data_IF_204232673109
#
_entry.id   IF_204232673109
#
_cell.length_a   1.000
_cell.length_b   1.000
_cell.length_c   1.000
_cell.angle_alpha   90.00
_cell.angle_beta   90.00
_cell.angle_gamma   90.00
#
_symmetry.space_group_name_H-M   'P 1'
#
loop_
_entity.id
_entity.type
_entity.pdbx_description
1 polymer ?
#
# COMPACT_ATOMS: atom_id res chain seq x y z
N UNK A 1 -17.89 -15.66 -10.01
CA UNK A 1 -18.51 -14.38 -9.78
C UNK A 1 -19.02 -13.89 -11.14
N UNK A 2 -20.05 -13.29 -11.29
CA UNK A 2 -20.94 -12.64 -12.34
C UNK A 2 -21.07 -11.56 -12.32
N UNK A 3 -20.67 -10.25 -13.20
CA UNK A 3 -20.47 -8.90 -13.17
C UNK A 3 -21.56 -8.12 -14.27
N UNK A 4 -22.72 -7.62 -13.38
CA UNK A 4 -23.33 -7.29 -14.77
C UNK A 4 -24.49 -6.44 -14.20
N UNK A 5 -25.51 -5.76 -14.80
CA UNK A 5 -26.66 -5.12 -14.53
C UNK A 5 -27.36 -6.21 -13.42
N UNK A 6 -27.91 -5.69 -12.23
CA UNK A 6 -28.75 -6.20 -11.16
C UNK A 6 -29.65 -6.63 -11.67
N UNK A 7 -30.66 -6.37 -12.90
CA UNK A 7 -31.94 -7.15 -13.87
C UNK A 7 -31.14 -8.21 -14.51
N UNK A 8 -29.85 -8.27 -14.82
CA UNK A 8 -29.38 -9.31 -15.65
C UNK A 8 -28.95 -10.49 -14.68
N UNK A 9 -28.45 -10.50 -13.57
CA UNK A 9 -27.72 -11.29 -12.35
C UNK A 9 -29.64 -11.54 -12.25
N UNK A 10 -30.32 -11.07 -11.84
CA UNK A 10 -31.45 -11.26 -11.58
C UNK A 10 -31.99 -12.52 -12.47
N UNK A 11 -32.36 -12.25 -13.34
CA UNK A 11 -32.74 -13.27 -14.41
C UNK A 11 -32.09 -14.46 -14.87
N UNK A 12 -30.47 -14.43 -14.83
CA UNK A 12 -29.90 -15.25 -14.68
C UNK A 12 -29.94 -16.66 -13.70
N UNK A 13 -30.46 -15.98 -12.38
CA UNK A 13 -30.44 -16.55 -10.93
C UNK A 13 -31.30 -17.35 -11.10
N UNK A 14 -32.24 -16.83 -11.26
CA UNK A 14 -34.13 -17.57 -11.59
C UNK A 14 -33.95 -17.97 -12.72
N UNK A 15 -33.38 -18.46 -13.84
CA UNK A 15 -33.30 -18.91 -15.06
C UNK A 15 -31.87 -20.73 -14.27
N UNK A 16 -31.40 -20.02 -13.83
CA UNK A 16 -30.29 -21.49 -13.44
C UNK A 16 -30.71 -21.24 -11.62
N UNK A 17 -31.97 -21.06 -11.04
CA UNK A 17 -32.06 -21.79 -9.63
C UNK A 17 -31.03 -21.21 -8.52
N UNK A 18 -30.22 -20.31 -8.86
CA UNK A 18 -28.79 -19.92 -8.38
C UNK A 18 -29.70 -18.49 -6.88
N UNK A 19 -28.71 -18.57 -6.30
CA UNK A 19 -29.05 -18.20 -4.74
C UNK A 19 -27.62 -17.05 -4.90
N UNK A 20 -28.48 -15.20 -5.22
CA UNK A 20 -27.52 -14.63 -5.36
C UNK A 20 -27.10 -13.62 -3.82
N UNK A 21 -26.30 -13.75 -3.30
CA UNK A 21 -25.18 -13.19 -2.20
C UNK A 21 -25.10 -11.60 -2.42
N UNK A 22 -25.43 -11.16 -1.51
CA UNK A 22 -24.91 -9.32 -1.34
C UNK A 22 -24.10 -9.04 -1.87
N UNK A 23 -22.63 -9.76 -1.38
CA UNK A 23 -21.02 -9.47 -1.10
C UNK A 23 -20.59 -10.88 -1.72
N UNK A 24 -19.79 -10.25 -2.31
CA UNK A 24 -18.31 -11.46 -3.02
C UNK A 24 -17.82 -12.43 -2.62
N UNK A 25 -18.05 -13.07 -1.67
CA UNK A 25 -16.96 -13.62 -0.37
C UNK A 25 -15.83 -14.47 -1.24
N UNK A 26 -16.17 -15.49 -2.01
CA UNK A 26 -15.21 -15.99 -2.75
C UNK A 26 -14.20 -15.45 -3.70
N UNK A 27 -14.26 -14.43 -4.03
CA UNK A 27 -13.66 -14.30 -5.37
C UNK A 27 -12.85 -12.33 -4.99
N UNK A 28 -13.94 -12.09 -3.65
CA UNK A 28 -13.49 -10.44 -3.44
C UNK A 28 -11.85 -10.07 -3.78
N UNK A 29 -11.09 -11.09 -3.28
CA UNK A 29 -9.83 -10.61 -3.66
C UNK A 29 -9.23 -10.57 -5.63
N UNK A 30 -9.58 -11.65 -6.19
CA UNK A 30 -9.06 -11.47 -7.44
C UNK A 30 -10.03 -10.51 -8.57
N UNK A 31 -11.57 -9.73 -7.45
CA UNK A 31 -11.59 -8.84 -8.49
C UNK A 31 -11.49 -7.27 -7.92
N UNK A 32 -10.78 -7.14 -6.41
CA UNK A 32 -9.70 -6.03 -6.81
C UNK A 32 -9.56 -4.84 -7.69
N UNK A 33 -10.03 -4.09 -7.41
CA UNK A 33 -9.58 -2.95 -8.28
C UNK A 33 -7.79 -2.41 -8.08
N UNK A 34 -6.71 -3.11 -7.04
CA UNK A 34 -5.52 -3.11 -7.12
C UNK A 34 -5.31 -3.87 -8.10
N UNK A 35 -5.63 -5.60 -8.26
CA UNK A 35 -5.51 -6.73 -9.03
C UNK A 35 -6.09 -6.87 -10.41
N UNK A 36 -7.00 -6.50 -9.93
CA UNK A 36 -7.83 -6.19 -11.83
C UNK A 36 -8.87 -5.66 -11.99
N UNK A 37 -9.64 -5.36 -13.14
CA UNK A 37 -10.27 -4.47 -13.99
C UNK A 37 -10.93 -4.30 -15.31
N UNK A 38 -11.34 -3.56 -15.36
CA UNK A 38 -11.60 -3.24 -17.08
C UNK A 38 -10.12 -2.38 -17.63
N UNK A 39 -10.00 -2.76 -18.61
CA UNK A 39 -8.98 -2.55 -19.62
C UNK A 39 -9.18 -2.35 -20.99
N UNK A 40 -8.72 -1.34 -22.37
CA UNK A 40 -9.02 -1.60 -23.44
C UNK A 40 -7.78 -2.04 -23.68
N UNK A 41 -8.14 -2.84 -25.05
CA UNK A 41 -6.89 -3.01 -25.67
C UNK A 41 -7.34 -3.17 -27.48
N UNK A 42 -6.63 -3.00 -28.03
CA UNK A 42 -6.34 -2.66 -29.45
C UNK A 42 -5.90 -3.83 -29.98
N UNK A 43 -6.58 -4.60 -31.25
CA UNK A 43 -5.93 -5.23 -32.26
C UNK A 43 -5.32 -4.46 -33.14
N UNK A 44 -3.93 -4.76 -33.64
CA UNK A 44 -3.06 -3.65 -34.17
C UNK A 44 -2.84 -5.07 -35.89
N UNK A 45 -2.82 -3.95 -36.77
CA UNK A 45 -2.96 -4.29 -38.08
C UNK A 45 -2.32 -5.61 -38.50
N UNK A 46 -1.03 -6.46 -37.92
CA UNK A 46 -0.10 -7.40 -38.01
C UNK A 46 -0.70 -8.52 -37.48
N UNK A 47 -1.61 -8.27 -36.56
CA UNK A 47 -1.92 -9.45 -35.34
C UNK A 47 -2.52 -10.84 -36.01
N UNK A 48 -2.15 -11.80 -35.73
CA UNK A 48 -2.38 -13.16 -35.76
C UNK A 48 -4.02 -13.47 -35.55
N UNK A 49 -4.39 -13.17 -34.71
CA UNK A 49 -6.04 -12.80 -34.45
C UNK A 49 -7.33 -12.18 -35.49
N UNK A 50 -6.80 -11.50 -36.52
CA UNK A 50 -7.71 -10.81 -37.62
C UNK A 50 -8.38 -12.06 -38.00
N UNK A 51 -9.57 -12.25 -37.80
CA UNK A 51 -10.45 -13.18 -38.85
C UNK A 51 -10.84 -14.19 -37.56
N UNK A 52 -10.00 -14.62 -36.77
CA UNK A 52 -10.51 -15.31 -35.36
C UNK A 52 -11.57 -14.86 -34.61
N UNK A 53 -12.44 -15.70 -33.96
CA UNK A 53 -12.99 -15.34 -33.13
C UNK A 53 -12.55 -15.70 -31.96
N UNK A 54 -13.31 -14.73 -30.99
CA UNK A 54 -13.17 -14.61 -29.19
C UNK A 54 -13.16 -16.16 -29.05
N UNK A 55 -14.18 -16.89 -29.04
CA UNK A 55 -14.77 -18.14 -28.63
C UNK A 55 -13.45 -19.42 -29.07
N UNK A 56 -13.29 -19.45 -30.48
CA UNK A 56 -12.20 -20.08 -31.61
C UNK A 56 -10.67 -20.07 -30.52
N UNK A 57 -10.05 -18.70 -30.03
CA UNK A 57 -8.95 -18.59 -29.52
C UNK A 57 -9.23 -18.72 -27.94
N UNK A 58 -10.30 -19.10 -27.67
CA UNK A 58 -10.71 -19.04 -26.03
C UNK A 58 -10.01 -18.07 -25.36
N UNK A 59 -10.45 -16.79 -25.80
CA UNK A 59 -9.75 -15.65 -25.28
C UNK A 59 -9.56 -15.67 -23.59
N UNK A 60 -10.55 -15.66 -22.93
CA UNK A 60 -10.58 -16.11 -21.38
C UNK A 60 -9.36 -17.05 -21.00
N UNK A 61 -9.17 -17.59 -21.49
CA UNK A 61 -8.14 -19.00 -20.88
C UNK A 61 -6.80 -18.83 -21.02
N UNK A 62 -6.86 -18.53 -22.71
CA UNK A 62 -5.45 -17.99 -23.57
C UNK A 62 -4.93 -16.95 -23.27
N UNK A 63 -5.37 -15.55 -22.41
CA UNK A 63 -5.29 -14.31 -22.85
C UNK A 63 -5.47 -13.90 -21.70
N UNK A 64 -6.45 -14.73 -21.24
CA UNK A 64 -7.00 -13.75 -19.58
C UNK A 64 -8.02 -12.48 -19.39
N UNK A 65 -8.37 -12.45 -21.10
CA UNK A 65 -9.43 -11.48 -21.28
C UNK A 65 -10.87 -11.62 -21.19
N UNK A 66 -11.55 -11.33 -20.24
CA UNK A 66 -13.04 -11.34 -19.98
C UNK A 66 -13.86 -10.37 -21.02
N UNK A 67 -13.57 -10.75 -22.08
CA UNK A 67 -14.15 -9.67 -23.16
C UNK A 67 -15.89 -9.22 -23.08
N UNK A 68 -15.72 -7.73 -22.97
CA UNK A 68 -17.45 -7.12 -22.22
C UNK A 68 -17.51 -6.75 -23.63
N UNK A 69 -16.60 -5.94 -24.26
CA UNK A 69 -17.28 -5.38 -25.86
C UNK A 69 -16.48 -5.07 -26.61
N UNK A 70 -16.63 -5.01 -28.18
CA UNK A 70 -15.93 -4.44 -29.03
C UNK A 70 -16.31 -3.53 -29.61
N UNK A 71 -15.37 -2.55 -29.40
CA UNK A 71 -15.47 -0.89 -30.66
C UNK A 71 -14.71 -1.06 -31.84
N UNK A 72 -15.78 -0.89 -32.90
CA UNK A 72 -15.36 -1.12 -34.27
C UNK A 72 -16.23 0.17 -34.91
N UNK A 73 -15.43 1.10 -35.55
CA UNK A 73 -15.73 2.20 -36.86
C UNK A 73 -17.10 3.11 -36.14
N UNK A 74 -16.77 3.04 -35.00
CA UNK A 74 -18.28 3.69 -34.08
C UNK A 74 -18.92 3.61 -33.59
N UNK A 75 -19.30 2.06 -33.73
CA UNK A 75 -20.04 0.84 -33.29
C UNK A 75 -19.65 0.31 -32.43
N UNK A 76 -20.75 0.10 -31.31
CA UNK A 76 -20.36 -0.92 -30.00
C UNK A 76 -20.94 -2.19 -30.17
N UNK A 77 -20.46 -2.93 -30.40
CA UNK A 77 -21.13 -4.86 -30.26
C UNK A 77 -20.67 -5.34 -28.76
N UNK A 78 -21.68 -5.49 -27.89
CA UNK A 78 -21.77 -6.11 -26.72
C UNK A 78 -23.28 -7.03 -26.57
N UNK A 79 -22.83 -7.78 -25.50
CA UNK A 79 -24.03 -8.95 -25.63
C UNK A 79 -25.22 -8.21 -24.89
N UNK A 80 -25.57 -6.84 -24.15
CA UNK A 80 -25.95 -6.06 -23.51
C UNK A 80 -27.16 -5.21 -24.67
N UNK A 81 -27.94 -5.53 -24.88
CA UNK A 81 -29.04 -4.30 -25.64
C UNK A 81 -28.87 -3.03 -24.96
N UNK A 82 -28.60 -1.86 -25.18
CA UNK A 82 -28.68 -0.73 -25.18
C UNK A 82 -29.40 0.27 -26.09
N UNK A 83 -30.14 1.71 -25.47
CA UNK A 83 -30.57 2.48 -26.97
C UNK A 83 -29.58 2.93 -28.08
N UNK A 84 -28.44 2.44 -27.72
CA UNK A 84 -27.54 2.73 -29.19
C UNK A 84 -26.73 2.24 -29.91
N UNK A 85 -26.93 0.38 -29.31
CA UNK A 85 -26.35 -0.92 -29.90
C UNK A 85 -27.35 -2.15 -29.76
N UNK A 86 -27.57 -3.05 -31.04
CA UNK A 86 -28.31 -3.90 -30.40
C UNK A 86 -27.44 -5.02 -30.00
N UNK A 87 -27.68 -6.43 -29.21
CA UNK A 87 -27.16 -7.24 -28.45
C UNK A 87 -26.38 -7.84 -29.53
N UNK A 88 -25.21 -8.02 -29.40
CA UNK A 88 -24.29 -8.81 -30.40
C UNK A 88 -23.62 -10.14 -29.85
N UNK A 89 -23.69 -11.57 -30.01
CA UNK A 89 -22.90 -12.21 -29.38
C UNK A 89 -21.20 -12.13 -29.67
N UNK A 90 -20.13 -11.61 -29.32
CA UNK A 90 -19.18 -11.03 -29.21
C UNK A 90 -18.16 -12.26 -29.51
N UNK A 91 -18.45 -13.32 -28.77
CA UNK A 91 -17.90 -14.58 -29.07
C UNK A 91 -17.72 -15.29 -30.37
N UNK A 92 -18.62 -14.80 -31.17
CA UNK A 92 -18.75 -15.13 -32.45
C UNK A 92 -18.13 -14.05 -33.69
N UNK A 93 -18.30 -13.07 -33.03
CA UNK A 93 -17.64 -12.14 -34.48
C UNK A 93 -16.50 -12.48 -34.34
N UNK A 94 -16.05 -12.38 -35.77
CA UNK A 94 -14.75 -11.99 -36.31
C UNK A 94 -13.97 -10.55 -35.79
N UNK A 95 -13.09 -11.24 -35.33
CA UNK A 95 -11.89 -9.48 -34.90
C UNK A 95 -11.46 -9.26 -36.25
N UNK A 96 -10.87 -7.57 -36.21
CA UNK A 96 -10.55 -6.81 -37.68
C UNK A 96 -9.66 -6.08 -36.92
N UNK A 97 -8.52 -5.50 -37.75
CA UNK A 97 -7.10 -4.83 -37.50
C UNK A 97 -8.12 -2.96 -36.83
N UNK A 98 -7.93 -2.58 -35.75
CA UNK A 98 -8.43 -2.06 -35.15
C UNK A 98 -9.33 -1.85 -34.12
N UNK A 99 -10.23 -3.25 -34.17
CA UNK A 99 -10.95 -3.81 -32.86
C UNK A 99 -10.44 -3.09 -31.76
N UNK A 100 -11.23 -2.32 -30.51
CA UNK A 100 -10.65 -2.41 -29.33
C UNK A 100 -11.74 -3.16 -28.65
N UNK A 101 -10.68 -3.51 -27.92
CA UNK A 101 -11.20 -4.99 -27.12
C UNK A 101 -11.58 -4.34 -25.96
N UNK A 102 -12.94 -4.10 -25.13
CA UNK A 102 -12.90 -3.76 -23.66
C UNK A 102 -13.36 -5.32 -22.75
N UNK A 103 -12.45 -5.29 -22.33
CA UNK A 103 -12.77 -6.39 -21.57
C UNK A 103 -11.94 -6.34 -19.75
N UNK A 104 -12.28 -7.35 -19.28
CA UNK A 104 -12.07 -7.32 -17.84
C UNK A 104 -10.93 -8.10 -17.83
N UNK A 105 -10.20 -7.79 -16.79
CA UNK A 105 -8.74 -8.72 -16.89
C UNK A 105 -8.19 -8.28 -15.54
N UNK A 106 -7.01 -9.15 -15.16
CA UNK A 106 -6.02 -8.96 -14.03
C UNK A 106 -5.03 -8.41 -14.76
N UNK A 107 -4.50 -7.72 -13.77
CA UNK A 107 -3.27 -6.48 -14.03
C UNK A 107 -2.04 -7.64 -14.64
N UNK A 108 -1.90 -8.32 -13.95
CA UNK A 108 -1.17 -9.58 -14.53
C UNK A 108 -1.07 -9.89 -16.11
N UNK A 109 -1.96 -10.33 -16.03
CA UNK A 109 -2.42 -10.14 -17.79
C UNK A 109 -2.42 -9.74 -18.55
N UNK A 110 -2.94 -8.60 -18.45
CA UNK A 110 -2.30 -7.10 -19.06
C UNK A 110 -1.25 -6.45 -18.97
N UNK A 111 0.11 -7.06 -18.30
CA UNK A 111 0.81 -6.72 -18.61
C UNK A 111 1.76 -7.31 -19.31
N UNK A 112 1.27 -8.62 -19.06
CA UNK A 112 2.23 -9.86 -20.38
C UNK A 112 1.77 -9.56 -21.74
N UNK A 113 0.49 -8.74 -21.75
CA UNK A 113 -0.30 -8.78 -23.37
C UNK A 113 0.19 -7.39 -23.94
N UNK A 114 0.94 -6.39 -22.91
CA UNK A 114 1.97 -5.39 -23.66
C UNK A 114 3.63 -5.86 -24.35
N UNK A 115 3.79 -7.04 -24.16
CA UNK A 115 5.01 -7.99 -24.76
C UNK A 115 4.21 -9.31 -25.98
N UNK A 116 2.84 -9.06 -26.51
CA UNK A 116 2.51 -9.79 -27.31
C UNK A 116 2.43 -8.61 -28.28
N UNK A 117 2.41 -9.76 -29.77
CA UNK A 117 1.83 -8.69 -31.09
C UNK A 117 1.05 -8.86 -31.66
N UNK A 118 0.36 -9.34 -30.83
CA UNK A 118 -1.19 -9.27 -31.12
C UNK A 118 -2.09 -8.56 -30.92
N UNK A 119 -1.59 -7.70 -29.43
CA UNK A 119 -2.71 -6.71 -29.08
C UNK A 119 -1.37 -5.01 -28.73
N UNK A 120 -2.47 -3.92 -28.59
CA UNK A 120 -1.64 -3.21 -27.87
C UNK A 120 -2.53 -2.52 -26.60
N UNK A 121 -1.86 -2.55 -25.54
CA UNK A 121 -2.78 -2.02 -24.40
C UNK A 121 -2.59 -0.61 -24.54
N UNK A 122 -4.19 -0.20 -24.50
CA UNK A 122 -4.84 1.41 -24.41
C UNK A 122 -4.68 1.88 -22.73
N UNK A 123 -5.09 1.52 -22.15
CA UNK A 123 -5.49 1.45 -20.64
C UNK A 123 -3.57 1.98 -19.97
N UNK A 124 -3.23 2.43 -19.80
CA UNK A 124 -1.92 3.15 -19.17
C UNK A 124 -1.82 3.09 -17.59
N UNK A 125 -3.29 3.44 -17.07
CA UNK A 125 -3.21 3.87 -15.63
C UNK A 125 -3.47 2.40 -14.91
N UNK A 126 -3.11 1.81 -15.08
CA UNK A 126 -3.43 0.08 -14.13
C UNK A 126 -2.07 0.42 -13.42
N UNK A 127 -1.93 -0.22 -12.06
CA UNK A 127 -1.09 -0.79 -10.94
C UNK A 127 0.19 -1.49 -11.96
N UNK A 128 0.95 -1.15 -12.16
CA UNK A 128 2.39 -1.99 -12.81
C UNK A 128 3.56 -2.12 -11.54
N UNK A 129 3.83 -3.52 -11.11
CA UNK A 129 5.33 -3.66 -10.67
C UNK A 129 5.97 -4.32 -11.47
N UNK A 130 7.09 -2.98 -12.30
CA UNK A 130 8.07 -3.58 -12.67
C UNK A 130 9.07 -4.77 -11.79
N UNK A 131 8.92 -5.83 -12.07
CA UNK A 131 10.05 -7.02 -11.39
C UNK A 131 11.27 -7.32 -12.56
N UNK A 132 12.33 -6.51 -11.66
CA UNK A 132 14.02 -6.99 -12.30
C UNK A 132 14.50 -7.72 -11.87
N UNK A 133 14.30 -9.17 -11.83
CA UNK A 133 15.13 -10.12 -11.10
C UNK A 133 16.28 -10.55 -11.70
N UNK A 134 16.91 -9.97 -12.66
CA UNK A 134 18.18 -10.01 -13.22
C UNK A 134 19.21 -9.11 -12.43
N UNK A 135 18.67 -8.30 -11.87
CA UNK A 135 19.29 -6.97 -10.79
C UNK A 135 19.13 -7.53 -9.38
N UNK A 136 18.93 -8.64 -8.88
CA UNK A 136 18.96 -8.83 -7.74
C UNK A 136 20.44 -8.84 -6.86
N UNK A 137 21.11 -9.93 -7.63
CA UNK A 137 22.49 -10.20 -7.47
C UNK A 137 23.01 -8.27 -7.08
N UNK A 138 22.89 -7.54 -7.75
CA UNK A 138 23.76 -6.48 -7.70
C UNK A 138 23.27 -5.61 -6.85
N UNK A 139 21.61 -5.94 -6.14
CA UNK A 139 20.68 -5.37 -5.22
C UNK A 139 21.29 -5.94 -3.23
N UNK A 140 21.59 -6.85 -3.52
CA UNK A 140 21.79 -7.96 -2.28
C UNK A 140 23.30 -7.30 -2.01
N UNK A 141 24.45 -7.33 -3.18
CA UNK A 141 25.78 -6.87 -2.94
C UNK A 141 25.58 -5.22 -2.69
N UNK A 142 25.36 -4.79 -3.09
CA UNK A 142 25.49 -3.20 -2.64
C UNK A 142 24.65 -3.11 -1.07
N UNK A 143 23.76 -3.94 -0.84
CA UNK A 143 22.93 -4.23 0.21
C UNK A 143 23.89 -4.29 1.67
N UNK A 144 24.82 -5.60 1.19
CA UNK A 144 25.75 -6.19 1.96
C UNK A 144 26.58 -5.58 2.16
N UNK A 145 27.36 -4.91 1.14
CA UNK A 145 28.28 -3.17 1.39
C UNK A 145 27.71 -2.70 2.46
N UNK A 146 26.91 -1.89 2.22
CA UNK A 146 26.17 -1.03 3.38
C UNK A 146 26.10 -1.55 4.76
N UNK A 147 25.57 -2.72 4.92
CA UNK A 147 26.02 -3.44 5.98
C UNK A 147 26.98 -3.78 6.84
N UNK A 148 27.66 -4.46 5.49
CA UNK A 148 29.46 -4.23 6.23
C UNK A 148 30.42 -3.16 6.56
N UNK A 149 30.09 -1.85 5.70
CA UNK A 149 30.42 -1.05 6.49
C UNK A 149 29.69 -0.42 8.16
N UNK A 150 28.57 -0.92 7.90
CA UNK A 150 27.90 -0.42 9.08
C UNK A 150 28.44 -0.89 10.34
N UNK A 151 28.65 -2.56 10.36
CA UNK A 151 29.01 -3.31 11.36
C UNK A 151 30.86 -3.34 11.23
N UNK A 152 31.48 -3.02 11.21
CA UNK A 152 32.50 -3.40 10.83
C UNK A 152 33.82 -1.79 10.66
N UNK A 153 32.97 -0.72 10.87
CA UNK A 153 33.41 0.67 10.12
C UNK A 153 32.57 1.35 11.10
N UNK A 154 34.09 2.60 11.74
CA UNK A 154 33.57 3.43 12.52
C UNK A 154 32.46 4.66 11.61
N UNK A 155 32.73 4.27 9.75
CA UNK A 155 31.20 5.50 9.27
C UNK A 155 30.34 5.69 9.85
N UNK A 156 30.15 7.04 9.47
CA UNK A 156 28.74 7.49 10.35
C UNK A 156 27.74 6.62 9.15
N UNK A 157 26.49 6.04 9.84
CA UNK A 157 25.28 5.49 9.39
C UNK A 157 24.81 6.11 7.98
N UNK A 158 24.87 7.28 7.96
CA UNK A 158 24.34 8.10 6.40
C UNK A 158 25.03 7.95 5.22
N UNK A 159 25.80 7.92 5.90
CA UNK A 159 27.34 7.49 4.61
C UNK A 159 27.18 6.07 3.98
N UNK A 160 27.31 5.17 5.35
CA UNK A 160 27.30 3.74 4.76
C UNK A 160 26.34 3.52 3.98
N UNK A 161 24.96 3.86 4.58
CA UNK A 161 23.61 3.38 3.66
C UNK A 161 23.46 4.21 2.53
N UNK A 162 24.19 5.51 2.15
CA UNK A 162 24.69 6.19 0.72
C UNK A 162 25.00 5.95 0.18
N UNK A 163 26.09 4.81 0.30
CA UNK A 163 27.40 3.83 -0.51
C UNK A 163 25.86 2.91 -1.19
N UNK A 164 25.70 2.37 -0.48
CA UNK A 164 24.97 1.14 -1.00
C UNK A 164 23.81 1.79 -1.88
N UNK A 165 23.07 2.38 -1.67
CA UNK A 165 21.83 3.75 -2.58
C UNK A 165 22.53 3.85 -4.10
N UNK A 166 23.54 4.73 -3.75
CA UNK A 166 24.35 5.09 -4.76
C UNK A 166 24.84 4.03 -5.76
N UNK A 167 25.63 2.42 -4.93
CA UNK A 167 25.21 1.70 -5.83
C UNK A 167 24.11 0.81 -6.75
N UNK A 168 23.68 1.10 -5.78
CA UNK A 168 22.12 0.27 -7.17
C UNK A 168 22.05 1.60 -7.92
N UNK A 169 22.09 2.62 -7.91
CA UNK A 169 21.74 3.83 -9.10
C UNK A 169 22.95 3.40 -10.03
N UNK A 170 23.93 2.82 -9.98
CA UNK A 170 25.27 2.89 -10.63
C UNK A 170 25.11 2.03 -11.48
N UNK A 171 24.46 0.56 -10.45
CA UNK A 171 24.43 -0.77 -11.56
C UNK A 171 23.35 -0.75 -12.15
N UNK A 172 21.91 0.78 -12.04
CA UNK A 172 21.42 0.30 -12.92
C UNK A 172 19.84 -0.51 -12.08
N UNK A 173 20.36 -0.84 -11.31
CA UNK A 173 18.97 -1.64 -10.00
C UNK A 173 18.21 -0.60 -9.84
N UNK A 174 18.07 0.24 -9.75
CA UNK A 174 16.92 1.91 -9.33
C UNK A 174 17.55 2.78 -10.08
N UNK A 175 16.49 3.37 -10.85
CA UNK A 175 16.48 4.63 -11.40
C UNK A 175 16.40 6.30 -10.52
N UNK A 176 16.98 6.86 -11.16
CA UNK A 176 17.21 7.76 -10.37
C UNK A 176 15.45 8.65 -9.56
N UNK A 177 14.85 8.53 -10.49
CA UNK A 177 13.52 8.81 -10.34
C UNK A 177 12.89 7.80 -9.01
N UNK A 178 13.03 6.64 -9.09
CA UNK A 178 12.74 5.66 -8.18
C UNK A 178 13.34 5.67 -6.93
N UNK A 179 14.28 6.47 -6.71
CA UNK A 179 15.16 6.67 -5.74
C UNK A 179 14.76 7.57 -5.17
N UNK A 180 14.58 8.75 -5.52
CA UNK A 180 13.49 10.30 -4.93
C UNK A 180 12.17 9.64 -4.43
N UNK A 181 11.22 8.85 -5.14
CA UNK A 181 9.98 8.73 -4.88
C UNK A 181 10.14 7.79 -3.83
N UNK A 182 11.28 6.82 -3.66
CA UNK A 182 11.71 6.12 -1.76
C UNK A 182 11.80 6.72 -0.87
N UNK A 183 12.29 8.20 -1.08
CA UNK A 183 12.12 8.96 -0.24
C UNK A 183 11.14 9.27 0.72
N UNK A 184 10.81 9.21 1.60
CA UNK A 184 10.01 10.14 2.97
C UNK A 184 10.39 11.72 2.75
N UNK A 185 10.02 12.13 1.75
CA UNK A 185 10.32 13.63 2.28
C UNK A 185 9.39 14.82 3.08
N UNK A 186 8.48 14.36 3.25
CA UNK A 186 7.54 14.72 4.89
C UNK A 186 8.48 14.27 6.02
N UNK A 187 9.09 13.23 6.29
CA UNK A 187 9.74 12.77 7.16
C UNK A 187 11.17 13.99 7.36
N UNK A 188 11.97 13.94 6.31
CA UNK A 188 13.18 14.73 6.34
C UNK A 188 12.66 16.37 6.38
N UNK A 189 11.98 16.76 6.19
CA UNK A 189 11.24 18.43 6.24
C UNK A 189 10.66 18.09 7.89
N UNK A 190 10.18 16.97 8.43
CA UNK A 190 9.91 16.83 9.91
C UNK A 190 10.75 16.86 10.82
N UNK A 191 11.81 16.18 10.06
CA UNK A 191 13.16 15.68 11.03
C UNK A 191 13.80 17.32 11.49
N UNK A 192 13.92 17.65 9.83
CA UNK A 192 14.50 19.18 10.13
C UNK A 192 13.99 20.12 10.60
N UNK A 193 12.78 20.14 10.66
CA UNK A 193 11.76 21.29 11.66
C UNK A 193 11.81 21.19 12.90
N UNK A 194 12.54 19.69 13.84
CA UNK A 194 11.99 19.59 14.92
C UNK A 194 13.50 20.19 15.89
N UNK A 195 14.66 20.59 14.75
CA UNK A 195 15.28 21.64 15.13
C UNK A 195 15.37 22.77 15.54
N UNK A 196 15.33 23.95 15.02
CA UNK A 196 14.38 24.96 15.25
C UNK A 196 13.32 25.13 16.07
N UNK A 197 11.97 24.03 15.72
CA UNK A 197 11.13 24.37 16.48
C UNK A 197 11.72 24.25 18.17
N UNK A 198 12.48 22.79 18.58
CA UNK A 198 13.32 22.73 19.96
C UNK A 198 13.79 23.63 20.16
N UNK A 199 14.85 24.53 19.57
CA UNK A 199 15.58 25.73 19.84
C UNK A 199 14.37 27.05 20.15
N UNK A 200 13.30 27.00 19.40
CA UNK A 200 12.54 28.31 19.84
C UNK A 200 11.57 27.70 20.92
N UNK A 201 11.17 26.66 21.51
CA UNK A 201 10.51 25.87 22.69
C UNK A 201 11.61 26.20 23.74
N UNK A 202 12.95 26.45 23.84
CA UNK A 202 14.06 26.82 24.74
C UNK A 202 13.86 27.96 24.83
N UNK A 203 13.99 28.51 23.92
CA UNK A 203 14.20 30.07 24.01
C UNK A 203 13.11 30.99 24.33
N UNK A 204 11.65 30.63 24.35
CA UNK A 204 10.94 31.06 24.55
C UNK A 204 10.59 31.12 26.06
N UNK A 205 11.44 29.85 26.70
CA UNK A 205 10.80 29.46 28.33
C UNK A 205 8.97 28.45 28.13
N UNK A 206 9.11 28.54 26.86
CA UNK A 206 7.57 27.43 27.05
C UNK A 206 7.95 25.90 27.42
N UNK A 207 9.21 25.48 27.31
CA UNK A 207 9.80 23.95 27.50
C UNK A 207 9.40 24.30 29.46
N UNK A 208 10.42 25.29 29.94
CA UNK A 208 10.04 26.14 31.55
C UNK A 208 8.71 25.63 31.84
N UNK A 209 8.26 26.43 31.08
CA UNK A 209 6.67 26.38 31.21
C UNK A 209 5.67 24.89 31.09
N UNK A 210 6.16 24.11 30.22
CA UNK A 210 5.41 23.43 29.99
C UNK A 210 5.52 22.00 31.12
N UNK A 211 7.28 21.87 31.13
CA UNK A 211 7.79 21.03 32.43
C UNK A 211 6.79 21.64 33.71
N UNK A 212 6.92 22.93 34.28
CA UNK A 212 6.32 23.09 35.19
C UNK A 212 4.77 22.74 35.46
N UNK A 213 4.25 22.93 34.61
CA UNK A 213 2.41 22.91 34.30
C UNK A 213 2.29 21.00 34.48
N UNK A 214 3.14 20.20 33.52
CA UNK A 214 3.10 18.72 33.68
C UNK A 214 3.78 18.67 34.69
N UNK A 215 4.97 19.35 35.46
CA UNK A 215 5.05 18.95 37.31
C UNK A 215 3.80 19.32 38.00
N UNK A 216 2.84 20.33 37.53
CA UNK A 216 2.14 19.78 38.63
C UNK A 216 0.92 19.90 38.75
N UNK A 217 0.76 18.89 37.50
CA UNK A 217 -0.30 17.80 36.74
C UNK A 217 0.00 16.29 37.51
N UNK A 218 0.84 16.26 37.06
CA UNK A 218 1.81 15.00 37.11
C UNK A 218 2.90 14.47 38.39
N UNK A 219 2.54 16.02 39.51
CA UNK A 219 3.38 16.05 40.77
C UNK A 219 3.76 14.48 41.59
N UNK A 220 4.50 13.72 41.92
CA UNK A 220 4.90 12.63 42.11
C UNK A 220 4.69 11.00 40.99
N UNK A 221 4.15 11.49 39.56
CA UNK A 221 4.48 10.77 38.69
C UNK A 221 6.05 10.00 38.12
N UNK A 222 6.38 9.26 37.80
CA UNK A 222 7.53 8.35 37.38
C UNK A 222 7.70 9.07 35.99
N UNK A 223 9.13 9.23 35.74
CA UNK A 223 9.38 9.51 33.81
C UNK A 223 9.09 8.42 33.43
N UNK A 224 8.95 7.25 33.57
CA UNK A 224 8.22 6.06 32.30
C UNK A 224 6.83 6.05 32.77
N UNK A 225 6.29 6.85 33.52
CA UNK A 225 4.45 6.64 33.03
C UNK A 225 4.56 7.67 32.00
N UNK A 226 5.32 9.10 32.18
CA UNK A 226 4.76 10.17 31.13
C UNK A 226 5.03 9.39 29.56
N UNK A 227 6.45 8.72 29.93
CA UNK A 227 6.41 7.75 28.42
C UNK A 227 5.56 6.44 28.10
N UNK A 228 4.95 6.40 29.08
CA UNK A 228 3.61 5.02 28.81
C UNK A 228 2.42 5.55 28.38
N UNK A 229 2.33 7.01 28.59
CA UNK A 229 1.25 7.91 28.17
C UNK A 229 1.30 8.07 27.19
N UNK A 230 2.38 8.40 26.58
CA UNK A 230 2.88 9.13 25.36
C UNK A 230 2.63 7.89 24.62
N UNK A 231 3.15 7.18 25.13
CA UNK A 231 3.34 6.05 23.56
C UNK A 231 1.66 4.98 24.15
N UNK A 232 0.58 4.93 24.68
CA UNK A 232 -0.37 4.72 24.96
C UNK A 232 -2.02 5.68 23.43
N UNK A 233 -1.45 7.19 24.06
CA UNK A 233 -1.76 8.18 23.07
C UNK A 233 -1.18 7.78 21.51
N UNK A 234 0.19 7.35 21.30
CA UNK A 234 0.75 7.01 20.04
C UNK A 234 -0.25 5.89 19.45
N UNK A 235 -0.22 4.82 20.03
CA UNK A 235 -0.57 3.94 19.53
C UNK A 235 -2.29 4.08 19.41
N UNK A 236 -3.11 5.28 20.13
CA UNK A 236 -4.25 5.44 20.02
C UNK A 236 -4.84 6.05 18.56
N UNK A 237 -3.38 7.34 18.52
CA UNK A 237 -3.49 7.76 17.00
C UNK A 237 -3.42 7.11 15.71
N UNK A 238 -2.87 6.07 15.92
CA UNK A 238 -2.69 5.11 14.57
C UNK A 238 -3.69 4.59 14.42
N UNK A 239 -4.46 4.48 15.07
CA UNK A 239 -6.18 3.62 15.06
C UNK A 239 -6.65 5.18 14.29
N UNK A 240 -6.81 6.08 13.58
CA UNK A 240 -7.55 6.81 12.73
C UNK A 240 -6.56 7.59 11.68
N UNK A 241 -5.19 7.72 11.93
CA UNK A 241 -4.20 7.75 10.85
C UNK A 241 -3.37 6.54 10.79
N UNK A 242 -2.01 7.05 9.30
CA UNK A 242 -1.02 6.67 9.10
C UNK A 242 -0.26 6.28 10.43
N UNK A 243 0.84 5.25 10.22
CA UNK A 243 2.21 5.26 11.04
C UNK A 243 3.17 6.46 11.20
N UNK A 244 3.12 6.64 9.84
CA UNK A 244 3.92 7.85 9.41
C UNK A 244 3.04 9.17 10.06
N UNK A 245 2.20 9.62 9.51
CA UNK A 245 1.55 10.51 9.92
C UNK A 245 1.19 11.09 11.52
N UNK A 246 1.07 9.88 12.59
CA UNK A 246 1.12 9.61 13.78
C UNK A 246 2.46 10.08 14.22
N UNK A 247 3.45 9.19 13.64
CA UNK A 247 4.45 9.40 14.12
C UNK A 247 5.36 10.91 14.23
N UNK A 248 4.57 11.52 12.88
CA UNK A 248 5.27 13.24 12.05
C UNK A 248 4.80 13.90 13.17
N UNK A 249 3.64 14.06 14.06
CA UNK A 249 2.77 14.66 14.71
C UNK A 249 3.44 14.32 16.02
N UNK A 250 3.41 13.40 16.76
CA UNK A 250 3.63 13.16 18.00
C UNK A 250 5.19 13.16 18.35
N UNK A 251 5.88 12.75 17.20
CA UNK A 251 7.46 12.98 17.75
C UNK A 251 7.82 14.30 18.42
N UNK A 252 7.56 15.55 17.53
CA UNK A 252 7.71 17.13 17.92
C UNK A 252 7.19 16.97 19.38
N UNK A 253 5.98 16.61 19.58
CA UNK A 253 5.57 17.27 21.33
C UNK A 253 6.20 16.12 22.36
N UNK A 254 6.48 14.94 22.11
CA UNK A 254 7.26 13.67 22.73
C UNK A 254 8.52 14.42 23.00
N UNK A 255 9.60 15.04 21.99
CA UNK A 255 10.88 15.43 22.29
C UNK A 255 10.33 17.00 23.50
N UNK A 256 9.47 17.63 22.65
CA UNK A 256 9.23 18.73 23.72
C UNK A 256 9.29 18.11 25.47
N UNK A 257 8.52 17.57 25.61
CA UNK A 257 8.02 17.07 26.86
C UNK A 257 9.40 16.38 27.72
N UNK A 258 9.94 15.68 26.39
CA UNK A 258 11.05 14.90 27.25
C UNK A 258 12.04 16.36 27.65
N UNK A 259 12.20 16.87 26.96
CA UNK A 259 13.07 18.51 27.00
C UNK A 259 12.49 19.39 28.61
N UNK A 260 11.41 19.04 28.67
CA UNK A 260 10.66 19.56 29.94
C UNK A 260 10.81 19.25 30.84
N UNK A 261 10.82 17.67 30.84
CA UNK A 261 10.83 17.30 32.41
C UNK A 261 12.65 16.60 32.33
N UNK A 262 13.28 17.23 31.71
CA UNK A 262 15.00 16.45 31.61
C UNK A 262 14.93 14.88 31.43
N UNK A 263 14.30 14.30 30.69
CA UNK A 263 14.61 13.08 30.17
C UNK A 263 15.48 13.26 28.62
N UNK A 264 15.55 11.76 28.11
CA UNK A 264 16.24 11.98 27.12
C UNK A 264 15.21 12.25 25.91
N UNK A 265 15.80 12.95 24.90
CA UNK A 265 14.91 13.57 24.06
C UNK A 265 14.18 12.62 22.73
N UNK A 266 15.35 11.53 22.75
CA UNK A 266 15.89 10.38 21.69
C UNK A 266 15.14 9.42 22.41
N UNK A 267 14.97 9.20 23.41
CA UNK A 267 14.11 7.98 24.03
C UNK A 267 12.99 8.35 23.75
N UNK A 268 12.21 9.23 24.23
CA UNK A 268 10.76 9.95 23.84
C UNK A 268 10.45 9.62 22.47
N UNK A 269 11.34 10.38 21.36
CA UNK A 269 11.16 10.51 19.81
C UNK A 269 11.08 8.32 19.47
N UNK A 270 11.83 7.82 20.25
CA UNK A 270 11.90 6.61 19.96
C UNK A 270 10.84 5.78 20.39
N UNK A 271 10.04 6.30 21.77
CA UNK A 271 9.20 5.78 21.97
C UNK A 271 7.45 5.97 21.36
N UNK A 272 7.74 6.92 20.66
CA UNK A 272 6.15 7.66 19.36
C UNK A 272 6.96 6.25 18.40
N UNK A 273 7.85 6.37 17.76
CA UNK A 273 8.08 5.71 16.65
C UNK A 273 7.96 4.29 16.90
N UNK A 274 8.40 3.42 17.93
CA UNK A 274 7.60 2.30 17.95
C UNK A 274 6.21 1.97 18.44
N UNK A 275 5.66 2.75 19.12
CA UNK A 275 4.46 2.63 19.96
C UNK A 275 3.48 3.53 18.41
N UNK A 276 3.50 4.03 17.62
CA UNK A 276 2.66 4.20 16.13
C UNK A 276 2.94 2.76 15.59
N UNK A 277 3.70 1.82 15.20
CA UNK A 277 3.63 1.00 14.63
C UNK A 277 2.83 0.04 15.53
N UNK A 278 2.42 0.55 16.56
CA UNK A 278 0.94 -0.83 17.24
C UNK A 278 -0.09 -0.79 16.94
N UNK A 279 -0.46 -1.28 15.77
CA UNK A 279 -1.21 -1.68 14.67
C UNK A 279 -2.01 -2.71 14.80
N UNK A 280 -2.44 -3.26 16.01
CA UNK A 280 -3.17 -4.55 16.11
C UNK A 280 -4.92 -4.51 16.19
N UNK A 281 -5.63 -3.18 16.96
CA UNK A 281 -6.19 -3.26 17.12
C UNK A 281 -7.54 -2.88 15.90
N UNK A 282 -6.90 -2.50 15.07
CA UNK A 282 -8.03 -2.43 14.22
C UNK A 282 -7.06 -2.39 12.67
N UNK A 283 -8.29 -3.52 11.90
CA UNK A 283 -7.54 -3.63 10.04
C UNK A 283 -7.12 -2.42 9.23
N UNK A 284 -6.58 -0.99 9.71
CA UNK A 284 -6.83 0.12 8.89
C UNK A 284 -5.00 -0.35 8.09
N UNK A 285 -4.18 -1.09 8.95
CA UNK A 285 -3.17 -1.17 8.03
C UNK A 285 -3.28 -2.37 6.91
N UNK A 286 -2.64 -2.05 5.89
CA UNK A 286 -2.67 -2.16 4.59
C UNK A 286 -2.32 -4.19 4.94
N UNK A 287 -1.77 -4.42 5.79
CA UNK A 287 -1.30 -6.46 6.30
C UNK A 287 -2.46 -7.18 6.78
N UNK A 288 -3.12 -6.07 7.58
CA UNK A 288 -4.12 -6.64 7.81
C UNK A 288 -5.46 -6.34 7.59
N UNK A 289 -5.69 -5.55 6.69
CA UNK A 289 -6.67 -5.54 5.66
C UNK A 289 -6.59 -6.93 4.50
N UNK A 290 -5.42 -7.51 4.20
CA UNK A 290 -5.80 -8.26 3.28
C UNK A 290 -5.34 -9.85 4.16
N UNK A 291 -5.55 -9.76 5.39
CA UNK A 291 -5.85 -11.12 5.73
C UNK A 291 -7.47 -11.18 6.19
N UNK A 292 -7.88 -10.03 6.60
CA UNK A 292 -9.01 -9.68 6.93
C UNK A 292 -10.35 -10.71 6.00
N UNK A 293 -10.07 -10.48 4.81
CA UNK A 293 -10.87 -11.01 3.84
C UNK A 293 -10.99 -12.80 3.81
N UNK A 294 -10.02 -13.24 3.24
CA UNK A 294 -9.43 -14.61 2.87
C UNK A 294 -9.88 -15.51 4.02
N UNK A 295 -9.41 -14.73 5.50
CA UNK A 295 -9.53 -15.15 6.65
C UNK A 295 -11.20 -15.28 7.01
N UNK A 296 -11.81 -14.33 6.93
CA UNK A 296 -12.89 -14.55 7.65
C UNK A 296 -13.35 -13.52 8.87
N UNK A 297 -12.30 -12.71 8.74
CA UNK A 297 -12.07 -11.95 10.65
C UNK A 297 -13.07 -10.72 10.23
N UNK A 298 -13.69 -10.48 11.34
CA UNK A 298 -14.66 -9.54 11.75
C UNK A 298 -13.30 -8.33 12.12
N UNK A 299 -13.99 -6.81 12.12
CA UNK A 299 -13.23 -5.72 13.38
C UNK A 299 -13.05 -6.52 14.76
N UNK A 300 -14.63 -7.13 15.38
CA UNK A 300 -14.76 -7.22 16.52
C UNK A 300 -13.21 -8.19 16.57
N UNK A 301 -13.00 -9.40 16.08
CA UNK A 301 -11.79 -10.40 16.06
C UNK A 301 -10.60 -9.59 16.42
N UNK A 302 -10.36 -8.47 15.74
CA UNK A 302 -8.87 -7.56 15.70
C UNK A 302 -9.16 -6.88 16.87
N UNK A 303 -10.20 -6.80 17.66
CA UNK A 303 -10.22 -5.79 18.83
C UNK A 303 -10.14 -7.20 20.04
N UNK A 304 -10.69 -7.39 20.02
CA UNK A 304 -10.28 -9.10 20.94
C UNK A 304 -9.05 -9.57 20.72
N UNK A 305 -8.59 -9.81 20.17
CA UNK A 305 -6.66 -10.46 19.61
C UNK A 305 -6.14 -9.11 19.74
N UNK A 306 -5.82 -8.57 19.14
CA UNK A 306 -5.32 -7.56 19.44
C UNK A 306 -5.36 -6.52 20.08
N UNK A 307 -6.12 -6.39 21.26
CA UNK A 307 -5.92 -5.63 22.34
C UNK A 307 -5.37 -6.33 23.85
N UNK A 308 -5.46 -7.24 23.44
CA UNK A 308 -4.20 -8.43 24.33
C UNK A 308 -2.54 -8.24 23.67
N UNK A 309 -2.35 -7.72 22.37
CA UNK A 309 -1.56 -7.96 21.56
C UNK A 309 -0.53 -6.90 21.86
N UNK A 310 -1.39 -5.71 22.01
CA UNK A 310 -1.24 -3.90 21.95
C UNK A 310 -0.99 -3.96 23.14
N UNK A 311 -1.29 -4.41 24.47
CA UNK A 311 -0.48 -4.47 25.68
C UNK A 311 0.70 -4.87 25.75
N UNK A 312 0.87 -6.16 25.71
CA UNK A 312 2.10 -6.93 25.92
C UNK A 312 2.73 -5.93 24.67
N UNK A 313 2.74 -5.88 23.70
CA UNK A 313 3.68 -4.82 22.66
C UNK A 313 3.68 -3.55 23.55
N UNK A 314 3.36 -2.70 24.46
CA UNK A 314 3.32 -1.85 24.79
C UNK A 314 4.34 -1.91 26.41
N UNK A 315 4.05 -3.32 27.35
CA UNK A 315 4.75 -3.57 28.00
C UNK A 315 6.03 -3.78 27.44
N UNK A 316 6.19 -4.50 26.56
CA UNK A 316 7.62 -5.48 26.16
C UNK A 316 8.21 -3.96 26.07
N UNK A 317 8.07 -3.32 24.90
CA UNK A 317 8.94 -1.87 24.28
C UNK A 317 8.97 -1.27 25.34
N UNK A 318 8.01 -1.00 26.32
CA UNK A 318 8.84 0.28 27.04
C UNK A 318 9.69 -0.38 28.06
N UNK A 319 9.65 -1.67 28.39
CA UNK A 319 10.49 -2.43 29.31
C UNK A 319 11.72 -2.18 28.84
N UNK A 320 11.70 -2.62 27.49
CA UNK A 320 13.16 -2.99 26.40
C UNK A 320 14.14 -1.73 26.12
N UNK A 321 13.17 -0.35 25.82
CA UNK A 321 13.31 0.86 25.96
C UNK A 321 14.01 1.26 27.25
N UNK A 322 13.43 1.20 28.50
CA UNK A 322 13.98 1.78 30.15
C UNK A 322 15.34 0.37 30.51
N UNK A 323 15.10 -0.43 29.68
CA UNK A 323 16.45 -1.20 30.18
C UNK A 323 17.45 -0.66 29.67
N UNK A 324 17.85 -0.49 28.16
CA UNK A 324 18.16 -0.31 27.07
C UNK A 324 18.62 1.19 27.02
N UNK A 325 18.10 1.95 27.56
CA UNK A 325 18.47 3.46 27.64
C UNK A 325 18.55 3.87 29.14
#
# INVERSE_FOLDING_TARGET
AVLGRRKVIQRMADDFGLEILPELDIFSEAYAPTVAGVAEVVIPPDSSLIEKKAREIRMRKTHGLGLLAIHRGGETLSLVQTDEHVATDIAEVPFKAGDTLVAFTAWENLARLEQSRDFVVVTSDYPKEELRPNKVIWAVFFFCISLFLILFTDLRLSLALLTGACGMIASNVLRIDEAYEAVSWPTVFLLASLIPLGQAVQNTGTAEWIAQNILLLLEGWPIWGLQAAIAVLATAFTLVMSNVGATVLLVPLAVSIALAVGANPALFALTVAISTSNSFLIPTHQVNALIMGPGGYKVTDFIRSGGIMTILFLIVSLSVMNILF
#
